data_IF_513361606998
#
_entry.id   IF_513361606998
#
_cell.length_a   1.000
_cell.length_b   1.000
_cell.length_c   1.000
_cell.angle_alpha   90.00
_cell.angle_beta   90.00
_cell.angle_gamma   90.00
#
_symmetry.space_group_name_H-M   'P 1'
#
loop_
_entity.id
_entity.type
_entity.pdbx_description
1 polymer ?
2 polymer ?
3 water ?
#
# COMPACT_ATOMS: atom_id res chain seq x y z
N UNK A 1 -0.20 3.63 25.98
CA UNK A 1 -0.16 4.49 24.81
C UNK A 1 -1.52 4.60 24.16
N UNK A 2 -1.70 5.66 23.39
CA UNK A 2 -2.92 5.89 22.64
C UNK A 2 -3.13 4.79 21.59
N UNK A 3 -4.32 4.20 21.58
CA UNK A 3 -4.68 3.18 20.59
C UNK A 3 -6.06 3.44 19.99
N UNK A 4 -6.18 3.30 18.67
CA UNK A 4 -7.47 3.31 17.98
C UNK A 4 -7.56 2.06 17.11
N UNK A 5 -8.49 1.17 17.42
CA UNK A 5 -8.59 -0.10 16.72
C UNK A 5 -9.91 -0.25 15.96
N UNK A 6 -9.87 -0.14 14.64
CA UNK A 6 -11.08 -0.22 13.81
C UNK A 6 -11.50 -1.67 13.53
N UNK A 7 -12.82 -1.88 13.43
CA UNK A 7 -13.42 -3.16 13.09
C UNK A 7 -14.61 -2.99 12.13
N UNK A 8 -14.98 -4.07 11.44
CA UNK A 8 -16.20 -4.11 10.66
C UNK A 8 -15.95 -4.00 9.17
N UNK A 9 -14.69 -4.02 8.79
CA UNK A 9 -14.34 -3.96 7.38
C UNK A 9 -14.83 -5.19 6.64
N UNK A 10 -14.77 -5.14 5.33
CA UNK A 10 -15.15 -6.30 4.55
C UNK A 10 -15.87 -5.96 3.28
N UNK A 11 -16.70 -6.88 2.84
CA UNK A 11 -17.40 -6.78 1.58
C UNK A 11 -18.89 -6.60 1.82
N UNK A 12 -19.47 -5.63 1.14
CA UNK A 12 -20.91 -5.40 1.18
C UNK A 12 -21.40 -5.17 -0.24
N UNK A 13 -22.61 -5.61 -0.56
CA UNK A 13 -23.16 -5.42 -1.88
C UNK A 13 -23.69 -3.99 -2.02
N UNK A 14 -23.70 -3.45 -3.26
CA UNK A 14 -24.21 -2.11 -3.55
C UNK A 14 -25.63 -1.96 -3.02
N UNK A 15 -25.94 -0.82 -2.42
CA UNK A 15 -27.22 -0.62 -1.78
C UNK A 15 -27.31 -1.17 -0.37
N UNK A 16 -26.25 -1.86 0.08
CA UNK A 16 -26.26 -2.50 1.38
C UNK A 16 -25.88 -1.56 2.51
N UNK A 17 -25.80 -2.14 3.71
CA UNK A 17 -25.49 -1.40 4.92
C UNK A 17 -24.35 -2.05 5.69
N UNK A 18 -23.63 -1.26 6.47
CA UNK A 18 -22.51 -1.79 7.22
C UNK A 18 -22.20 -0.86 8.37
N UNK A 19 -21.77 -1.43 9.50
CA UNK A 19 -21.38 -0.64 10.66
C UNK A 19 -19.89 -0.81 10.95
N UNK A 20 -19.13 0.28 10.85
CA UNK A 20 -17.74 0.25 11.31
C UNK A 20 -17.69 0.58 12.80
N UNK A 21 -16.71 0.01 13.50
CA UNK A 21 -16.49 0.29 14.92
C UNK A 21 -15.04 0.69 15.16
N UNK A 22 -14.81 1.53 16.17
CA UNK A 22 -13.45 1.85 16.57
C UNK A 22 -13.36 1.89 18.08
N UNK A 23 -12.50 1.05 18.65
CA UNK A 23 -12.29 0.98 20.08
C UNK A 23 -11.08 1.83 20.47
N UNK A 24 -11.30 2.84 21.33
CA UNK A 24 -10.22 3.74 21.74
C UNK A 24 -9.61 3.29 23.08
N UNK A 25 -8.30 3.45 23.21
CA UNK A 25 -7.57 3.10 24.43
C UNK A 25 -6.50 4.15 24.72
N UNK A 26 -6.20 4.37 26.01
CA UNK A 26 -5.03 5.15 26.35
C UNK A 26 -5.22 6.64 26.56
N UNK A 27 -6.46 7.12 26.49
CA UNK A 27 -6.75 8.52 26.75
C UNK A 27 -8.18 8.66 27.27
N UNK A 28 -8.52 9.84 27.77
CA UNK A 28 -9.89 10.09 28.21
C UNK A 28 -10.74 10.34 26.97
N UNK A 29 -11.48 9.33 26.54
CA UNK A 29 -12.27 9.36 25.30
C UNK A 29 -13.15 10.61 25.23
N UNK A 30 -13.78 10.97 26.34
CA UNK A 30 -14.72 12.09 26.36
C UNK A 30 -14.07 13.48 26.31
N UNK A 31 -12.74 13.56 26.26
CA UNK A 31 -12.11 14.86 26.14
C UNK A 31 -11.89 15.25 24.67
N UNK A 32 -12.15 14.33 23.75
CA UNK A 32 -11.72 14.47 22.36
C UNK A 32 -12.84 14.30 21.35
N UNK A 33 -12.84 15.15 20.33
CA UNK A 33 -13.67 14.93 19.17
C UNK A 33 -13.09 13.76 18.40
N UNK A 34 -13.94 13.03 17.68
CA UNK A 34 -13.52 11.89 16.89
C UNK A 34 -14.00 12.03 15.45
N UNK A 35 -13.27 11.41 14.52
CA UNK A 35 -13.63 11.55 13.09
C UNK A 35 -13.36 10.27 12.30
N UNK A 36 -14.02 10.17 11.16
CA UNK A 36 -13.69 9.18 10.14
C UNK A 36 -13.11 9.91 8.92
N UNK A 37 -11.99 9.39 8.41
CA UNK A 37 -11.34 9.88 7.19
C UNK A 37 -11.07 8.65 6.34
N UNK A 38 -11.32 8.75 5.04
CA UNK A 38 -11.10 7.60 4.19
C UNK A 38 -10.10 7.89 3.09
N UNK A 39 -9.49 6.84 2.56
CA UNK A 39 -8.56 6.96 1.45
C UNK A 39 -8.96 5.90 0.42
N UNK A 40 -9.57 6.36 -0.68
CA UNK A 40 -10.09 5.48 -1.73
C UNK A 40 -9.09 5.39 -2.89
N UNK A 41 -9.10 4.25 -3.63
CA UNK A 41 -8.11 4.08 -4.70
C UNK A 41 -8.15 5.22 -5.71
N UNK A 42 -6.99 5.79 -6.02
CA UNK A 42 -6.92 6.92 -6.93
C UNK A 42 -7.08 8.29 -6.28
N UNK A 43 -7.38 8.31 -4.98
CA UNK A 43 -7.67 9.57 -4.28
C UNK A 43 -6.81 9.75 -3.04
N UNK A 44 -6.60 11.00 -2.62
CA UNK A 44 -5.92 11.27 -1.37
C UNK A 44 -6.92 11.19 -0.22
N UNK A 45 -6.47 11.52 1.01
CA UNK A 45 -7.36 11.49 2.18
C UNK A 45 -8.60 12.34 1.96
N UNK A 46 -9.71 11.88 2.51
CA UNK A 46 -11.00 12.53 2.32
C UNK A 46 -11.78 12.44 3.63
N UNK A 47 -12.05 13.60 4.24
CA UNK A 47 -12.73 13.60 5.52
C UNK A 47 -14.21 13.26 5.33
N UNK A 48 -14.73 12.40 6.20
CA UNK A 48 -16.09 11.90 6.04
C UNK A 48 -17.07 12.38 7.12
N UNK A 49 -16.65 12.31 8.38
CA UNK A 49 -17.57 12.66 9.47
C UNK A 49 -16.82 13.04 10.73
N UNK A 50 -17.43 13.88 11.56
CA UNK A 50 -16.82 14.29 12.80
C UNK A 50 -17.87 14.32 13.88
N UNK A 51 -17.48 13.95 15.10
CA UNK A 51 -18.40 14.07 16.22
C UNK A 51 -17.69 14.68 17.43
N UNK A 52 -18.35 15.59 18.10
CA UNK A 52 -17.79 16.28 19.25
C UNK A 52 -17.70 15.33 20.41
N UNK A 53 -16.93 15.74 21.42
CA UNK A 53 -16.69 14.87 22.60
C UNK A 53 -18.01 14.41 23.22
N UNK A 54 -19.04 15.25 23.22
CA UNK A 54 -20.33 14.87 23.83
C UNK A 54 -21.51 14.86 22.86
N UNK A 55 -21.46 15.60 21.71
CA UNK A 55 -22.41 15.80 20.54
C UNK A 55 -22.63 17.21 19.93
N UNK A 56 -22.07 17.37 18.71
CA UNK A 56 -22.05 18.32 17.55
C UNK A 56 -21.55 17.39 16.42
N UNK A 57 -22.18 17.39 15.25
CA UNK A 57 -21.92 16.37 14.23
C UNK A 57 -21.81 16.94 12.81
N UNK A 58 -20.76 16.54 12.08
CA UNK A 58 -20.56 17.12 10.75
C UNK A 58 -20.31 15.99 9.77
N UNK A 59 -20.83 16.15 8.55
CA UNK A 59 -20.66 15.16 7.51
C UNK A 59 -20.10 15.75 6.23
N UNK A 60 -19.37 14.95 5.47
CA UNK A 60 -19.06 15.30 4.12
C UNK A 60 -20.34 15.23 3.30
N UNK A 61 -20.49 16.10 2.31
CA UNK A 61 -21.68 16.16 1.51
C UNK A 61 -21.93 14.85 0.81
N UNK A 62 -20.86 14.17 0.46
CA UNK A 62 -20.94 12.94 -0.24
C UNK A 62 -21.61 11.79 0.52
N UNK A 63 -21.66 11.88 1.83
CA UNK A 63 -22.31 10.83 2.64
C UNK A 63 -23.53 11.28 3.40
N UNK A 64 -23.91 12.55 3.30
CA UNK A 64 -25.05 13.03 4.09
C UNK A 64 -26.31 12.29 3.70
N UNK A 65 -27.11 11.92 4.70
CA UNK A 65 -28.31 11.13 4.49
C UNK A 65 -28.07 9.63 4.35
N UNK A 66 -26.81 9.22 4.28
CA UNK A 66 -26.49 7.80 4.14
C UNK A 66 -25.70 7.27 5.33
N UNK A 67 -24.77 8.06 5.84
CA UNK A 67 -23.91 7.62 6.93
C UNK A 67 -24.33 8.30 8.24
N UNK A 68 -24.17 7.58 9.35
CA UNK A 68 -24.38 8.15 10.68
C UNK A 68 -23.18 7.87 11.57
N UNK A 69 -22.60 8.93 12.11
CA UNK A 69 -21.51 8.80 13.07
C UNK A 69 -22.12 8.86 14.47
N UNK A 70 -21.63 8.01 15.37
CA UNK A 70 -22.08 8.08 16.75
C UNK A 70 -20.96 7.63 17.69
N UNK A 71 -21.08 7.94 18.96
CA UNK A 71 -20.10 7.44 19.93
C UNK A 71 -20.79 7.00 21.20
N UNK A 72 -20.20 6.02 21.88
CA UNK A 72 -20.66 5.61 23.19
C UNK A 72 -19.53 5.77 24.19
N UNK A 73 -19.59 6.83 24.96
CA UNK A 73 -18.44 7.22 25.79
C UNK A 73 -18.22 6.25 26.95
N UNK A 74 -19.26 5.51 27.31
CA UNK A 74 -19.17 4.52 28.39
C UNK A 74 -18.39 3.30 27.95
N UNK A 75 -18.19 3.16 26.64
CA UNK A 75 -17.50 2.02 26.08
C UNK A 75 -16.31 2.43 25.21
N UNK A 76 -15.93 3.71 25.28
CA UNK A 76 -14.80 4.24 24.49
C UNK A 76 -14.85 3.78 23.03
N UNK A 77 -16.03 3.81 22.43
CA UNK A 77 -16.16 3.28 21.08
C UNK A 77 -16.80 4.29 20.15
N UNK A 78 -16.24 4.40 18.94
CA UNK A 78 -16.79 5.23 17.88
C UNK A 78 -17.47 4.35 16.83
N UNK A 79 -18.58 4.82 16.25
CA UNK A 79 -19.26 4.04 15.21
C UNK A 79 -19.46 4.86 13.95
N UNK A 80 -19.51 4.17 12.80
CA UNK A 80 -19.95 4.76 11.55
C UNK A 80 -20.96 3.81 10.94
N UNK A 81 -22.23 4.17 11.00
CA UNK A 81 -23.27 3.33 10.41
C UNK A 81 -23.46 3.77 8.97
N UNK A 82 -23.27 2.84 8.04
CA UNK A 82 -23.33 3.18 6.62
C UNK A 82 -24.53 2.52 5.95
N UNK A 83 -25.21 3.27 5.10
CA UNK A 83 -26.39 2.79 4.40
C UNK A 83 -26.31 3.21 2.94
N UNK A 84 -27.10 2.56 2.08
CA UNK A 84 -27.10 2.82 0.63
C UNK A 84 -25.71 2.95 0.06
N UNK A 85 -24.85 1.98 0.36
CA UNK A 85 -23.47 2.04 -0.05
C UNK A 85 -23.30 1.94 -1.56
N UNK A 86 -22.27 2.59 -2.08
CA UNK A 86 -21.94 2.57 -3.50
C UNK A 86 -20.49 2.20 -3.72
N UNK A 87 -20.14 1.93 -4.94
CA UNK A 87 -18.86 1.47 -5.31
C UNK A 87 -17.83 2.48 -4.88
N UNK A 88 -18.16 3.75 -5.01
CA UNK A 88 -17.28 4.85 -4.69
C UNK A 88 -16.92 4.95 -3.22
N UNK A 89 -17.70 4.30 -2.38
CA UNK A 89 -17.47 4.20 -0.97
C UNK A 89 -16.33 3.25 -0.59
N UNK A 90 -15.85 2.46 -1.53
CA UNK A 90 -14.77 1.52 -1.27
C UNK A 90 -13.49 2.27 -0.92
N UNK A 91 -12.91 1.94 0.22
CA UNK A 91 -11.77 2.71 0.71
C UNK A 91 -11.21 2.11 1.95
N UNK A 92 -10.04 2.58 2.36
CA UNK A 92 -9.58 2.35 3.71
C UNK A 92 -10.19 3.45 4.60
N UNK A 93 -10.79 3.05 5.71
CA UNK A 93 -11.44 3.98 6.65
C UNK A 93 -10.62 4.08 7.91
N UNK A 94 -10.16 5.29 8.18
CA UNK A 94 -9.42 5.56 9.40
C UNK A 94 -10.32 6.21 10.42
N UNK A 95 -10.32 5.69 11.64
CA UNK A 95 -10.83 6.49 12.73
C UNK A 95 -9.69 7.36 13.25
N UNK A 96 -10.01 8.62 13.54
CA UNK A 96 -9.00 9.58 13.99
C UNK A 96 -9.48 10.36 15.21
N UNK A 97 -8.52 10.85 15.99
CA UNK A 97 -8.82 11.64 17.19
C UNK A 97 -8.31 13.06 16.96
N UNK A 98 -9.04 14.06 17.42
CA UNK A 98 -8.57 15.47 17.30
C UNK A 98 -7.79 15.86 18.56
N UNK A 99 -7.45 17.13 18.70
CA UNK A 99 -6.96 17.67 20.00
C UNK A 99 -8.12 18.47 20.69
N UNK A 100 -8.36 19.76 20.33
CA UNK A 100 -9.36 20.77 20.73
C UNK A 100 -9.76 21.63 19.51
N UNK A 101 -9.04 21.47 18.41
CA UNK A 101 -9.35 22.02 17.06
C UNK A 101 -9.47 20.81 16.12
N UNK A 102 -9.99 20.94 14.91
CA UNK A 102 -10.12 19.72 14.07
C UNK A 102 -8.84 19.41 13.28
N UNK A 103 -7.77 19.11 14.02
CA UNK A 103 -6.42 18.69 13.61
C UNK A 103 -6.38 17.27 14.16
N UNK A 104 -6.12 16.28 13.32
CA UNK A 104 -6.21 14.90 13.85
C UNK A 104 -4.82 14.47 14.32
N UNK A 105 -4.61 14.51 15.63
CA UNK A 105 -3.28 14.25 16.16
C UNK A 105 -3.06 12.77 16.35
N UNK A 106 -4.07 11.95 16.08
CA UNK A 106 -3.88 10.51 16.09
C UNK A 106 -4.78 9.74 15.12
N UNK A 107 -4.16 8.87 14.32
CA UNK A 107 -4.89 8.07 13.33
C UNK A 107 -4.84 6.58 13.65
N UNK A 108 -5.97 5.89 13.52
CA UNK A 108 -6.02 4.45 13.68
C UNK A 108 -5.34 3.70 12.55
N UNK A 109 -5.31 2.37 12.66
CA UNK A 109 -4.67 1.50 11.66
C UNK A 109 -5.44 1.45 10.33
N UNK A 110 -6.74 1.65 10.39
CA UNK A 110 -7.56 1.67 9.19
C UNK A 110 -8.32 0.38 8.97
N UNK A 111 -9.54 0.47 8.44
CA UNK A 111 -10.35 -0.69 8.11
C UNK A 111 -10.71 -0.65 6.63
N UNK A 112 -10.58 -1.77 5.93
CA UNK A 112 -10.82 -1.76 4.49
C UNK A 112 -12.24 -2.18 4.15
N UNK A 113 -12.95 -1.32 3.42
CA UNK A 113 -14.32 -1.59 3.02
C UNK A 113 -14.40 -1.67 1.50
N UNK A 114 -15.03 -2.73 1.01
CA UNK A 114 -15.20 -2.94 -0.41
C UNK A 114 -16.69 -3.06 -0.72
N UNK A 115 -17.19 -2.24 -1.64
CA UNK A 115 -18.59 -2.31 -2.04
C UNK A 115 -18.69 -2.85 -3.46
N UNK A 116 -19.33 -3.99 -3.64
CA UNK A 116 -19.26 -4.73 -4.92
C UNK A 116 -20.23 -5.89 -4.92
N UNK A 117 -20.73 -6.26 -6.08
CA UNK A 117 -21.62 -7.43 -6.14
C UNK A 117 -20.81 -8.73 -6.40
N UNK A 118 -19.49 -8.62 -6.54
CA UNK A 118 -18.66 -9.83 -6.61
C UNK A 118 -18.73 -10.58 -5.28
N UNK A 119 -18.57 -11.90 -5.31
CA UNK A 119 -18.64 -12.70 -4.08
C UNK A 119 -17.29 -12.90 -3.40
N UNK A 120 -17.32 -13.11 -2.08
CA UNK A 120 -16.12 -13.49 -1.33
C UNK A 120 -15.54 -14.76 -1.89
N UNK A 121 -14.26 -14.71 -2.23
CA UNK A 121 -13.58 -15.84 -2.85
C UNK A 121 -12.23 -16.00 -2.16
N UNK A 122 -11.92 -17.22 -1.67
CA UNK A 122 -10.63 -17.46 -1.04
C UNK A 122 -9.54 -17.49 -2.09
N UNK A 123 -8.33 -17.09 -1.72
CA UNK A 123 -7.24 -17.13 -2.68
C UNK A 123 -6.74 -18.54 -2.96
N UNK A 124 -6.23 -18.76 -4.16
CA UNK A 124 -5.38 -19.91 -4.41
C UNK A 124 -3.94 -19.49 -4.16
N UNK A 125 -3.22 -20.26 -3.35
CA UNK A 125 -1.86 -19.90 -2.99
C UNK A 125 -0.85 -20.82 -3.63
N UNK A 126 -0.01 -20.28 -4.51
CA UNK A 126 0.94 -21.12 -5.23
C UNK A 126 2.38 -20.85 -4.85
N UNK A 127 3.12 -21.91 -4.49
CA UNK A 127 4.55 -21.80 -4.18
C UNK A 127 5.36 -21.54 -5.45
N UNK A 128 6.27 -20.58 -5.40
CA UNK A 128 7.14 -20.29 -6.54
C UNK A 128 8.57 -20.66 -6.21
N UNK A 129 9.01 -21.80 -6.75
CA UNK A 129 10.39 -22.27 -6.57
C UNK A 129 11.21 -21.93 -7.80
N UNK A 130 12.48 -21.56 -7.60
CA UNK A 130 13.24 -21.13 -8.77
C UNK A 130 13.64 -22.32 -9.64
N UNK A 131 13.96 -22.06 -10.91
CA UNK A 131 14.51 -23.11 -11.76
C UNK A 131 15.96 -23.38 -11.37
N UNK A 132 16.57 -24.35 -12.04
CA UNK A 132 17.92 -24.81 -11.72
C UNK A 132 18.98 -23.72 -11.70
N UNK A 133 18.98 -22.86 -12.72
CA UNK A 133 20.03 -21.85 -12.87
C UNK A 133 19.96 -20.78 -11.78
N UNK A 134 18.80 -20.65 -11.14
CA UNK A 134 18.58 -19.58 -10.17
C UNK A 134 18.89 -20.00 -8.73
N UNK A 135 19.40 -21.18 -8.54
CA UNK A 135 19.93 -21.56 -7.25
C UNK A 135 21.44 -21.42 -7.13
N UNK A 136 21.91 -21.42 -5.91
CA UNK A 136 23.34 -21.40 -5.66
C UNK A 136 24.15 -20.28 -6.34
N UNK A 137 23.57 -19.11 -6.36
CA UNK A 137 24.29 -17.88 -6.27
C UNK A 137 24.47 -17.71 -4.76
N UNK A 138 24.92 -16.58 -4.30
CA UNK A 138 25.07 -16.37 -2.85
C UNK A 138 23.70 -16.27 -2.19
N UNK A 139 22.74 -15.72 -2.95
CA UNK A 139 21.37 -15.57 -2.47
C UNK A 139 20.41 -16.34 -3.38
N UNK A 140 19.25 -16.72 -2.84
CA UNK A 140 18.18 -17.30 -3.67
C UNK A 140 16.86 -16.59 -3.33
N UNK A 141 16.07 -16.33 -4.37
CA UNK A 141 14.78 -15.69 -4.20
C UNK A 141 13.66 -16.69 -4.44
N UNK A 142 12.73 -16.73 -3.50
CA UNK A 142 11.56 -17.61 -3.55
C UNK A 142 10.31 -16.76 -3.65
N UNK A 143 9.19 -17.36 -3.99
CA UNK A 143 7.99 -16.55 -4.16
C UNK A 143 6.72 -17.25 -3.77
N UNK A 144 5.65 -16.47 -3.73
CA UNK A 144 4.34 -16.91 -3.33
C UNK A 144 3.33 -16.16 -4.21
N UNK A 145 2.52 -16.87 -4.98
CA UNK A 145 1.53 -16.21 -5.83
C UNK A 145 0.16 -16.42 -5.19
N UNK A 146 -0.51 -15.33 -4.83
CA UNK A 146 -1.80 -15.41 -4.15
C UNK A 146 -2.89 -14.97 -5.11
N UNK A 147 -3.61 -15.93 -5.67
CA UNK A 147 -4.42 -15.65 -6.86
C UNK A 147 -5.91 -15.87 -6.69
N UNK A 148 -6.68 -14.96 -7.28
CA UNK A 148 -8.11 -15.10 -7.42
C UNK A 148 -8.92 -14.94 -6.14
N UNK A 149 -8.51 -14.02 -5.27
CA UNK A 149 -9.27 -13.77 -4.05
C UNK A 149 -10.10 -12.50 -4.14
N UNK A 150 -11.10 -12.41 -3.27
CA UNK A 150 -11.93 -11.21 -3.20
C UNK A 150 -12.61 -11.22 -1.84
N UNK A 151 -12.68 -10.07 -1.17
CA UNK A 151 -12.11 -8.74 -1.47
C UNK A 151 -10.76 -8.55 -0.79
N UNK A 152 -10.18 -7.36 -0.91
CA UNK A 152 -9.01 -6.97 -0.10
C UNK A 152 -9.41 -6.85 1.37
N UNK A 153 -8.47 -7.07 2.30
CA UNK A 153 -7.05 -7.35 2.08
C UNK A 153 -6.65 -8.79 2.31
N UNK A 154 -5.39 -9.07 1.96
CA UNK A 154 -4.73 -10.31 2.32
C UNK A 154 -3.47 -9.95 3.10
N UNK A 155 -3.07 -10.77 4.05
CA UNK A 155 -1.76 -10.58 4.69
C UNK A 155 -0.82 -11.73 4.38
N UNK A 156 0.44 -11.40 4.11
CA UNK A 156 1.43 -12.42 3.79
C UNK A 156 2.66 -12.27 4.67
N UNK A 157 3.04 -13.35 5.35
CA UNK A 157 4.31 -13.38 6.07
C UNK A 157 5.10 -14.59 5.62
N UNK A 158 6.38 -14.60 5.95
CA UNK A 158 7.27 -15.70 5.60
C UNK A 158 7.87 -16.29 6.88
N UNK A 159 7.76 -17.62 7.01
CA UNK A 159 8.15 -18.33 8.23
C UNK A 159 7.57 -17.70 9.49
N UNK A 160 6.27 -17.47 9.46
CA UNK A 160 5.51 -16.88 10.56
C UNK A 160 6.03 -15.53 11.04
N UNK A 161 6.82 -14.85 10.21
CA UNK A 161 7.37 -13.56 10.58
C UNK A 161 8.88 -13.53 10.74
N UNK A 162 9.48 -14.70 10.96
CA UNK A 162 10.93 -14.84 11.10
C UNK A 162 11.67 -14.14 9.98
N UNK A 163 11.43 -14.58 8.76
CA UNK A 163 11.95 -13.88 7.60
C UNK A 163 11.02 -12.70 7.34
N UNK A 164 11.55 -11.48 7.47
CA UNK A 164 10.81 -10.27 7.15
C UNK A 164 11.77 -9.32 6.46
N UNK A 165 13.03 -9.38 6.87
CA UNK A 165 14.09 -8.82 6.07
C UNK A 165 14.09 -9.63 4.78
N UNK A 166 14.28 -8.95 3.66
CA UNK A 166 14.37 -9.67 2.39
C UNK A 166 13.04 -10.00 1.77
N UNK A 167 11.95 -9.54 2.37
CA UNK A 167 10.61 -9.75 1.81
C UNK A 167 10.13 -8.54 1.02
N UNK A 168 9.54 -8.79 -0.15
CA UNK A 168 8.80 -7.76 -0.87
C UNK A 168 7.39 -8.30 -1.15
N UNK A 169 6.37 -7.64 -0.62
CA UNK A 169 5.00 -8.03 -0.97
C UNK A 169 4.37 -6.95 -1.86
N UNK A 170 3.88 -7.35 -3.02
CA UNK A 170 3.46 -6.40 -4.04
C UNK A 170 1.99 -6.10 -3.91
N UNK A 171 1.59 -4.85 -4.18
CA UNK A 171 0.18 -4.47 -4.17
C UNK A 171 -0.64 -5.37 -5.08
N UNK A 172 -1.83 -5.72 -4.64
CA UNK A 172 -2.73 -6.53 -5.45
C UNK A 172 -3.15 -5.82 -6.73
N UNK A 173 -3.34 -6.60 -7.79
CA UNK A 173 -3.93 -6.07 -9.01
C UNK A 173 -5.28 -6.75 -9.17
N UNK A 174 -6.30 -5.92 -9.36
CA UNK A 174 -7.65 -6.38 -9.55
C UNK A 174 -7.87 -6.65 -11.01
N UNK A 175 -7.99 -7.93 -11.36
CA UNK A 175 -8.39 -8.33 -12.71
C UNK A 175 -9.45 -9.45 -12.67
N UNK A 176 -10.40 -9.41 -13.60
CA UNK A 176 -11.46 -10.44 -13.71
C UNK A 176 -12.33 -10.43 -12.48
N UNK A 177 -12.57 -9.24 -11.93
CA UNK A 177 -13.25 -9.08 -10.64
C UNK A 177 -12.58 -9.91 -9.53
N UNK A 178 -11.30 -10.26 -9.71
CA UNK A 178 -10.57 -11.01 -8.68
C UNK A 178 -9.18 -10.44 -8.47
N UNK A 179 -8.67 -10.51 -7.24
CA UNK A 179 -7.36 -9.96 -6.93
C UNK A 179 -6.26 -10.99 -7.10
N UNK A 180 -5.09 -10.52 -7.52
CA UNK A 180 -3.89 -11.33 -7.51
C UNK A 180 -2.73 -10.55 -6.91
N UNK A 181 -2.02 -11.18 -5.99
CA UNK A 181 -0.89 -10.56 -5.32
C UNK A 181 0.28 -11.50 -5.39
N UNK A 182 1.50 -10.95 -5.36
CA UNK A 182 2.68 -11.80 -5.21
C UNK A 182 3.59 -11.30 -4.09
N UNK A 183 4.44 -12.18 -3.61
CA UNK A 183 5.39 -11.84 -2.56
C UNK A 183 6.66 -12.60 -2.83
N UNK A 184 7.80 -11.96 -2.61
CA UNK A 184 9.06 -12.65 -2.73
C UNK A 184 9.82 -12.60 -1.40
N UNK A 185 10.73 -13.53 -1.23
CA UNK A 185 11.64 -13.49 -0.10
C UNK A 185 13.00 -13.92 -0.63
N UNK A 186 14.04 -13.25 -0.15
CA UNK A 186 15.39 -13.53 -0.59
C UNK A 186 16.22 -13.92 0.63
N UNK A 187 16.78 -15.12 0.58
CA UNK A 187 17.50 -15.71 1.70
C UNK A 187 18.87 -16.20 1.20
N UNK A 188 19.83 -16.44 2.11
CA UNK A 188 21.12 -16.95 1.66
C UNK A 188 20.95 -18.32 1.02
N UNK A 189 21.77 -18.68 0.03
CA UNK A 189 21.51 -19.92 -0.67
C UNK A 189 21.89 -21.10 0.20
N UNK A 190 22.62 -20.82 1.28
CA UNK A 190 22.90 -21.83 2.28
C UNK A 190 21.65 -22.17 3.10
N UNK A 191 20.69 -21.25 3.10
CA UNK A 191 19.45 -21.39 3.89
C UNK A 191 18.43 -22.28 3.20
N UNK A 192 18.12 -22.00 1.96
CA UNK A 192 17.12 -22.81 1.24
C UNK A 192 17.84 -23.47 0.06
N UNK A 193 17.61 -24.75 -0.27
CA UNK A 193 16.56 -25.57 0.32
C UNK A 193 16.93 -26.39 1.56
N UNK A 194 18.08 -26.12 2.18
CA UNK A 194 18.47 -26.92 3.36
C UNK A 194 17.44 -26.75 4.48
N UNK A 195 16.93 -25.53 4.69
CA UNK A 195 15.88 -25.29 5.70
C UNK A 195 14.55 -25.02 5.00
N UNK A 196 13.43 -25.20 5.71
CA UNK A 196 12.14 -24.97 5.02
C UNK A 196 11.74 -23.51 5.09
N UNK A 197 11.15 -23.05 4.00
CA UNK A 197 10.63 -21.67 3.86
C UNK A 197 9.15 -21.83 3.52
N UNK A 198 8.33 -21.10 4.24
CA UNK A 198 6.89 -21.17 4.10
C UNK A 198 6.29 -19.79 3.99
N UNK A 199 5.39 -19.58 3.03
CA UNK A 199 4.65 -18.32 3.05
C UNK A 199 3.30 -18.57 3.69
N UNK A 200 2.92 -17.68 4.60
CA UNK A 200 1.66 -17.82 5.30
C UNK A 200 0.73 -16.71 4.88
N UNK A 201 -0.43 -17.10 4.41
CA UNK A 201 -1.35 -16.17 3.79
C UNK A 201 -2.66 -16.19 4.57
N UNK A 202 -3.11 -15.02 5.00
CA UNK A 202 -4.40 -14.90 5.65
C UNK A 202 -5.35 -14.05 4.82
N UNK A 203 -6.56 -14.57 4.62
CA UNK A 203 -7.63 -13.81 3.99
C UNK A 203 -8.81 -13.83 4.96
N UNK A 204 -8.91 -12.80 5.81
CA UNK A 204 -9.92 -12.85 6.88
C UNK A 204 -11.33 -12.91 6.32
N UNK A 205 -11.57 -12.29 5.18
CA UNK A 205 -12.92 -12.27 4.60
C UNK A 205 -13.49 -13.67 4.33
N UNK A 206 -12.63 -14.64 4.04
CA UNK A 206 -13.09 -15.99 3.71
C UNK A 206 -12.68 -17.03 4.76
N UNK A 207 -12.17 -16.58 5.90
CA UNK A 207 -11.63 -17.47 6.93
C UNK A 207 -10.54 -18.38 6.35
N UNK A 208 -9.68 -17.79 5.53
CA UNK A 208 -8.56 -18.53 4.96
C UNK A 208 -7.30 -18.14 5.71
N UNK A 209 -6.60 -19.16 6.21
CA UNK A 209 -5.28 -19.01 6.80
C UNK A 209 -4.45 -20.18 6.34
N UNK A 210 -3.67 -19.97 5.27
CA UNK A 210 -2.96 -21.06 4.60
C UNK A 210 -1.45 -20.96 4.80
N UNK A 211 -0.82 -22.11 5.04
CA UNK A 211 0.64 -22.22 5.11
C UNK A 211 1.14 -23.01 3.92
N UNK A 212 1.94 -22.38 3.06
CA UNK A 212 2.45 -23.08 1.88
C UNK A 212 3.98 -23.15 1.87
N UNK A 213 4.49 -24.38 1.99
CA UNK A 213 5.92 -24.65 1.96
C UNK A 213 6.48 -24.47 0.55
N UNK A 214 7.68 -23.90 0.44
CA UNK A 214 8.34 -23.78 -0.86
C UNK A 214 9.27 -24.97 -1.03
N UNK A 215 8.88 -25.90 -1.91
CA UNK A 215 9.69 -27.09 -2.10
C UNK A 215 10.43 -27.01 -3.42
N UNK A 216 11.69 -27.44 -3.44
CA UNK A 216 12.41 -27.44 -4.72
C UNK A 216 11.94 -28.61 -5.56
N UNK A 217 11.97 -28.48 -6.87
CA UNK A 217 11.46 -29.52 -7.74
C UNK A 217 12.38 -30.74 -7.75
N UNK A 218 11.93 -31.81 -8.41
CA UNK A 218 12.71 -33.03 -8.54
C UNK A 218 13.28 -33.16 -9.96
N UNK A 219 14.47 -33.76 -10.05
CA UNK A 219 15.15 -33.95 -11.34
C UNK A 219 15.03 -35.38 -11.83
N UNK B 1 -16.61 25.07 -1.27
CA UNK B 1 -15.63 24.37 -0.41
C UNK B 1 -14.26 24.97 -0.62
N UNK B 2 -13.38 24.80 0.36
CA UNK B 2 -12.00 25.23 0.21
C UNK B 2 -11.18 24.13 -0.46
N UNK B 3 -10.58 24.44 -1.59
CA UNK B 3 -9.80 23.46 -2.32
C UNK B 3 -8.33 23.57 -1.93
N UNK B 4 -7.75 22.45 -1.50
CA UNK B 4 -6.34 22.37 -1.15
C UNK B 4 -5.57 21.68 -2.25
N UNK B 5 -4.49 22.31 -2.69
CA UNK B 5 -3.73 21.89 -3.86
C UNK B 5 -2.25 21.69 -3.51
N UNK B 6 -1.70 20.54 -3.86
CA UNK B 6 -0.24 20.38 -3.81
C UNK B 6 0.26 20.13 -5.23
N UNK B 7 1.04 21.07 -5.74
CA UNK B 7 1.40 21.09 -7.15
C UNK B 7 2.35 19.93 -7.49
N UNK B 8 3.12 19.46 -6.52
CA UNK B 8 4.12 18.42 -6.80
C UNK B 8 3.67 17.04 -6.34
N UNK B 9 3.46 16.13 -7.28
CA UNK B 9 3.21 14.76 -6.92
C UNK B 9 4.39 14.06 -6.28
N UNK B 10 5.57 14.32 -6.86
CA UNK B 10 6.83 13.71 -6.47
C UNK B 10 7.89 14.75 -6.34
N UNK B 11 8.67 14.70 -5.27
CA UNK B 11 9.90 15.46 -5.17
C UNK B 11 11.03 14.53 -4.81
N UNK B 12 12.08 14.55 -5.59
CA UNK B 12 13.22 13.68 -5.38
C UNK B 12 14.41 14.48 -4.87
N UNK B 13 15.10 13.96 -3.87
CA UNK B 13 16.21 14.70 -3.29
C UNK B 13 17.26 13.77 -2.70
N UNK B 14 18.51 14.19 -2.81
CA UNK B 14 19.56 13.51 -2.09
C UNK B 14 19.53 13.97 -0.65
N UNK B 15 20.01 13.10 0.22
CA UNK B 15 20.26 13.46 1.60
C UNK B 15 21.09 14.75 1.70
N UNK B 16 20.59 15.73 2.47
CA UNK B 16 21.31 16.98 2.71
C UNK B 16 20.74 18.20 2.01
N UNK B 17 19.92 17.96 1.00
CA UNK B 17 19.32 19.06 0.26
C UNK B 17 18.14 19.69 0.99
N UNK B 18 17.76 20.88 0.53
CA UNK B 18 16.59 21.59 1.02
C UNK B 18 15.40 21.26 0.11
N UNK B 19 14.36 20.69 0.68
CA UNK B 19 13.17 20.47 -0.10
C UNK B 19 12.03 21.37 0.37
N UNK B 20 11.29 21.92 -0.57
CA UNK B 20 10.12 22.71 -0.24
C UNK B 20 8.89 22.09 -0.80
N UNK B 21 7.97 21.73 0.06
CA UNK B 21 6.75 21.12 -0.35
C UNK B 21 5.69 22.16 -0.20
N UNK B 22 4.97 22.44 -1.25
CA UNK B 22 4.03 23.56 -1.23
C UNK B 22 2.57 23.13 -1.20
N UNK B 23 1.75 24.03 -0.67
CA UNK B 23 0.32 23.82 -0.55
C UNK B 23 -0.37 25.14 -0.83
N UNK B 24 -1.45 25.09 -1.60
CA UNK B 24 -2.25 26.25 -1.90
C UNK B 24 -3.68 26.02 -1.43
N UNK B 25 -4.28 27.03 -0.79
CA UNK B 25 -5.71 26.99 -0.51
C UNK B 25 -6.43 27.94 -1.48
N UNK B 26 -7.66 27.59 -1.88
CA UNK B 26 -8.39 28.38 -2.86
C UNK B 26 -8.99 29.62 -2.21
N UNK B 27 -9.08 29.61 -0.88
CA UNK B 27 -9.58 30.75 -0.13
C UNK B 27 -8.67 31.00 1.06
N UNK B 28 -8.72 32.22 1.60
CA UNK B 28 -7.95 32.58 2.80
C UNK B 28 -8.29 31.67 3.97
N UNK B 29 -7.36 30.86 4.45
CA UNK B 29 -7.58 30.07 5.64
C UNK B 29 -6.80 30.55 6.86
N UNK B 30 -6.21 31.71 6.72
CA UNK B 30 -5.42 32.27 7.77
C UNK B 30 -4.24 31.46 8.22
N UNK B 31 -4.21 31.29 9.53
CA UNK B 31 -3.14 31.50 10.47
C UNK B 31 -2.18 30.52 10.15
N UNK B 32 -2.77 29.46 9.75
CA UNK B 32 -2.77 28.18 10.42
C UNK B 32 -4.21 28.06 10.08
N UNK B 33 -4.93 27.26 10.85
CA UNK B 33 -6.04 26.60 10.26
C UNK B 33 -5.40 25.85 9.04
N UNK B 34 -4.06 25.63 9.04
CA UNK B 34 -3.46 24.65 8.11
C UNK B 34 -2.54 23.67 8.85
N UNK B 35 -2.70 22.38 8.54
CA UNK B 35 -1.95 21.32 9.18
C UNK B 35 -1.16 20.55 8.12
N UNK B 36 0.01 20.03 8.50
CA UNK B 36 0.76 19.10 7.66
C UNK B 36 0.79 17.72 8.30
N UNK B 37 0.55 16.67 7.49
CA UNK B 37 0.69 15.29 7.96
C UNK B 37 1.79 14.59 7.22
N UNK B 38 2.41 13.63 7.89
CA UNK B 38 3.43 12.78 7.28
C UNK B 38 2.97 11.34 7.30
N UNK B 39 2.98 10.66 6.15
CA UNK B 39 2.61 9.25 6.12
C UNK B 39 3.76 8.41 5.53
N UNK B 40 4.45 7.69 6.39
CA UNK B 40 5.51 6.77 5.97
C UNK B 40 4.92 5.46 5.46
N UNK B 41 5.62 4.81 4.51
CA UNK B 41 5.08 3.56 3.95
C UNK B 41 4.78 2.53 5.05
N UNK B 42 3.65 1.83 4.92
CA UNK B 42 3.25 0.86 5.92
C UNK B 42 2.80 1.46 7.25
N UNK B 43 2.49 2.75 7.25
CA UNK B 43 2.04 3.42 8.47
C UNK B 43 0.82 4.29 8.19
N UNK B 44 0.09 4.63 9.25
CA UNK B 44 -0.98 5.60 9.11
C UNK B 44 -0.37 7.00 9.23
N UNK B 45 -1.10 8.02 8.79
CA UNK B 45 -0.55 9.38 8.90
C UNK B 45 -0.27 9.81 10.33
N UNK B 46 0.67 10.73 10.50
CA UNK B 46 0.95 11.35 11.78
C UNK B 46 0.94 12.84 11.62
N UNK B 47 0.47 13.55 12.65
CA UNK B 47 0.53 14.99 12.64
C UNK B 47 1.96 15.52 12.69
N UNK B 48 2.31 16.42 11.77
CA UNK B 48 3.66 16.93 11.68
C UNK B 48 3.73 18.39 12.12
N UNK B 49 2.89 19.23 11.54
CA UNK B 49 2.92 20.66 11.85
C UNK B 49 1.50 21.16 12.00
N UNK B 50 1.25 22.03 12.97
CA UNK B 50 -0.07 22.62 12.99
C UNK B 50 -0.03 24.13 13.16
N UNK B 51 -1.14 24.77 12.88
CA UNK B 51 -1.23 26.19 12.85
C UNK B 51 -0.19 26.77 11.90
N UNK B 52 0.03 26.08 10.79
CA UNK B 52 0.96 26.46 9.75
C UNK B 52 2.42 26.27 10.11
N UNK B 53 2.80 26.65 11.31
CA UNK B 53 4.19 26.66 11.71
C UNK B 53 4.60 25.96 13.02
N UNK B 54 3.68 25.51 13.82
CA UNK B 54 4.08 24.86 15.06
C UNK B 54 4.35 23.39 14.87
N UNK B 55 5.58 22.97 15.18
CA UNK B 55 5.92 21.55 15.15
C UNK B 55 5.18 20.76 16.23
N UNK B 56 4.68 19.59 15.85
CA UNK B 56 4.11 18.64 16.77
C UNK B 56 5.23 18.00 17.58
N UNK B 57 4.85 17.48 18.74
CA UNK B 57 5.72 16.75 19.62
C UNK B 57 6.52 15.65 18.89
N UNK B 58 7.84 15.69 19.01
CA UNK B 58 8.69 14.66 18.43
C UNK B 58 9.26 15.02 17.07
N UNK B 59 8.79 16.12 16.51
CA UNK B 59 9.22 16.56 15.17
C UNK B 59 10.43 17.50 15.26
N UNK B 60 11.56 17.13 14.63
CA UNK B 60 12.79 17.95 14.68
C UNK B 60 12.66 19.24 13.88
N UNK B 61 13.42 20.28 14.25
CA UNK B 61 13.21 21.57 13.59
C UNK B 61 13.94 21.70 12.26
N UNK B 62 14.44 20.59 11.72
CA UNK B 62 14.82 20.63 10.31
C UNK B 62 13.52 20.66 9.47
N UNK B 63 12.40 20.33 10.11
CA UNK B 63 11.08 20.58 9.51
C UNK B 63 10.58 21.97 9.89
N UNK B 64 10.30 22.79 8.89
CA UNK B 64 9.77 24.12 9.11
C UNK B 64 8.51 24.42 8.28
N UNK B 65 7.42 24.76 8.96
CA UNK B 65 6.20 25.14 8.28
C UNK B 65 6.12 26.65 8.23
N UNK B 66 5.70 27.18 7.08
CA UNK B 66 5.58 28.62 6.91
C UNK B 66 4.41 28.97 6.02
N UNK B 67 4.04 30.24 6.05
CA UNK B 67 2.97 30.75 5.21
C UNK B 67 1.71 31.14 5.96
N UNK B 68 0.86 31.90 5.27
CA UNK B 68 -0.44 32.24 5.79
C UNK B 68 -1.34 32.64 4.63
N UNK B 69 -2.64 32.62 4.85
CA UNK B 69 -3.59 33.01 3.83
C UNK B 69 -3.92 31.87 2.88
N UNK B 70 -3.24 31.86 1.74
CA UNK B 70 -3.53 30.87 0.71
C UNK B 70 -2.27 30.12 0.28
N UNK B 71 -1.11 30.56 0.71
CA UNK B 71 0.16 29.98 0.25
C UNK B 71 0.98 29.42 1.40
N UNK B 72 1.24 28.12 1.37
CA UNK B 72 1.93 27.47 2.47
C UNK B 72 3.09 26.60 1.98
N UNK B 73 4.12 26.48 2.81
CA UNK B 73 5.27 25.65 2.46
C UNK B 73 5.75 24.87 3.67
N UNK B 74 6.02 23.59 3.47
CA UNK B 74 6.71 22.77 4.43
C UNK B 74 8.12 22.61 3.88
N UNK B 75 9.10 23.12 4.63
CA UNK B 75 10.49 22.99 4.21
C UNK B 75 11.13 21.91 5.04
N UNK B 76 11.88 21.03 4.41
CA UNK B 76 12.71 20.12 5.14
C UNK B 76 14.14 20.49 4.78
N UNK B 77 14.80 21.18 5.67
CA UNK B 77 16.18 21.57 5.44
C UNK B 77 16.99 20.31 5.70
N UNK B 78 18.07 20.12 4.97
CA UNK B 78 18.94 18.99 5.25
C UNK B 78 18.26 17.65 5.39
N UNK B 79 17.49 17.31 4.38
CA UNK B 79 16.62 16.15 4.43
C UNK B 79 17.33 14.84 4.65
N UNK B 80 16.71 13.92 5.36
CA UNK B 80 17.35 12.66 5.68
C UNK B 80 16.53 11.52 5.09
N UNK B 81 17.13 10.34 5.01
CA UNK B 81 16.46 9.18 4.44
C UNK B 81 15.26 8.75 5.28
N UNK B 82 15.29 9.15 6.55
CA UNK B 82 14.22 8.95 7.51
C UNK B 82 12.92 9.63 7.07
N UNK B 83 13.06 10.65 6.24
CA UNK B 83 11.94 11.51 5.88
C UNK B 83 11.12 11.00 4.69
N UNK B 84 11.53 9.86 4.14
CA UNK B 84 10.78 9.14 3.11
C UNK B 84 9.31 8.95 3.50
N UNK B 85 8.40 9.61 2.77
CA UNK B 85 7.01 9.69 3.21
C UNK B 85 6.15 10.43 2.21
N UNK B 86 4.83 10.36 2.38
CA UNK B 86 3.97 11.27 1.63
C UNK B 86 3.55 12.35 2.62
N UNK B 87 3.51 13.59 2.12
CA UNK B 87 3.18 14.73 2.98
C UNK B 87 1.91 15.36 2.46
N UNK B 88 0.94 15.57 3.34
CA UNK B 88 -0.39 16.10 2.99
C UNK B 88 -0.69 17.31 3.84
N UNK B 89 -1.29 18.34 3.23
CA UNK B 89 -1.79 19.48 3.98
C UNK B 89 -3.29 19.32 4.17
N UNK B 90 -3.80 19.98 5.20
CA UNK B 90 -5.23 20.01 5.45
C UNK B 90 -5.56 21.37 6.03
N UNK B 91 -6.69 21.96 5.61
CA UNK B 91 -7.15 23.19 6.27
C UNK B 91 -8.17 22.81 7.33
N UNK B 92 -8.20 23.58 8.41
CA UNK B 92 -9.25 23.38 9.41
C UNK B 92 -9.94 24.70 9.74
N UNK B 93 -9.91 25.61 8.78
CA UNK B 93 -10.60 26.88 8.85
C UNK B 93 -12.12 26.73 8.70
N UNK B 94 -12.57 25.81 7.85
CA UNK B 94 -14.02 25.59 7.74
C UNK B 94 -14.37 24.18 7.27
N UNK B 95 -15.65 23.83 7.36
CA UNK B 95 -16.18 22.58 6.84
C UNK B 95 -16.66 22.75 5.41
N UNK B 96 -16.48 21.71 4.57
CA UNK B 96 -15.86 20.42 4.91
C UNK B 96 -14.35 20.56 5.09
N UNK B 97 -13.79 19.78 5.99
CA UNK B 97 -12.34 19.72 6.15
C UNK B 97 -11.80 19.09 4.89
N UNK B 98 -10.80 19.73 4.29
CA UNK B 98 -10.26 19.30 2.99
C UNK B 98 -8.73 19.12 3.03
N UNK B 99 -8.25 18.18 2.22
CA UNK B 99 -6.83 17.79 2.14
C UNK B 99 -6.27 18.07 0.76
N UNK B 100 -4.97 18.35 0.68
CA UNK B 100 -4.27 18.26 -0.59
C UNK B 100 -4.11 16.78 -0.94
N UNK B 101 -3.73 16.50 -2.18
CA UNK B 101 -3.61 15.10 -2.61
C UNK B 101 -2.25 14.49 -2.30
N UNK B 102 -1.38 15.27 -1.66
CA UNK B 102 -0.15 14.72 -1.13
C UNK B 102 1.03 14.88 -2.07
N UNK B 103 2.20 14.99 -1.46
CA UNK B 103 3.47 15.03 -2.20
C UNK B 103 4.34 13.89 -1.68
N UNK B 104 4.84 13.02 -2.56
CA UNK B 104 5.72 11.98 -2.07
C UNK B 104 7.16 12.44 -2.13
N UNK B 105 7.87 12.21 -1.02
CA UNK B 105 9.28 12.56 -1.01
C UNK B 105 10.06 11.29 -1.36
N UNK B 106 10.77 11.33 -2.48
CA UNK B 106 11.67 10.26 -2.86
C UNK B 106 13.09 10.59 -2.44
N UNK B 107 13.75 9.62 -1.84
CA UNK B 107 15.14 9.74 -1.42
C UNK B 107 16.04 9.27 -2.55
N UNK B 108 16.88 10.15 -3.07
CA UNK B 108 17.80 9.74 -4.13
C UNK B 108 18.87 8.83 -3.52
N UNK B 109 19.24 7.78 -4.24
CA UNK B 109 20.38 6.98 -3.84
C UNK B 109 21.21 6.66 -5.06
N UNK B 110 22.36 6.03 -4.86
CA UNK B 110 23.18 5.61 -5.98
C UNK B 110 22.39 4.65 -6.84
N UNK B 111 22.61 4.69 -8.16
CA UNK B 111 21.88 3.80 -9.06
C UNK B 111 22.08 2.38 -8.60
N UNK B 112 21.03 1.58 -8.75
CA UNK B 112 21.08 0.20 -8.30
C UNK B 112 20.39 -0.67 -9.34
N UNK B 113 21.09 -1.72 -9.78
CA UNK B 113 20.53 -2.61 -10.78
C UNK B 113 19.54 -3.57 -10.14
N UNK B 114 18.46 -3.89 -10.86
CA UNK B 114 17.50 -4.85 -10.30
C UNK B 114 18.08 -6.26 -10.24
N UNK B 115 17.74 -6.99 -9.18
CA UNK B 115 17.97 -8.43 -9.13
C UNK B 115 16.75 -9.11 -9.74
N UNK B 116 16.92 -9.74 -10.90
CA UNK B 116 15.76 -10.27 -11.63
C UNK B 116 15.69 -11.78 -11.47
N UNK B 117 14.51 -12.29 -11.17
CA UNK B 117 14.29 -13.71 -10.96
C UNK B 117 13.03 -14.12 -11.71
N UNK B 118 13.09 -15.26 -12.39
CA UNK B 118 11.92 -15.73 -13.12
C UNK B 118 11.48 -17.10 -12.57
N UNK B 119 10.18 -17.31 -12.52
CA UNK B 119 9.60 -18.51 -11.93
C UNK B 119 8.61 -19.15 -12.90
N UNK B 120 8.77 -20.45 -13.13
CA UNK B 120 7.77 -21.19 -13.91
C UNK B 120 6.46 -21.32 -13.12
N UNK B 121 5.36 -21.64 -13.79
CA UNK B 121 4.14 -21.92 -13.04
C UNK B 121 4.33 -23.05 -12.04
N UNK B 122 3.64 -22.98 -10.90
CA UNK B 122 3.65 -24.09 -9.97
C UNK B 122 2.85 -25.25 -10.56
N UNK B 123 3.28 -26.47 -10.24
CA UNK B 123 2.54 -27.65 -10.65
C UNK B 123 1.08 -27.59 -10.18
N UNK B 124 0.85 -27.03 -8.98
CA UNK B 124 -0.50 -26.88 -8.46
C UNK B 124 -1.37 -25.99 -9.32
N UNK B 125 -0.81 -24.87 -9.77
CA UNK B 125 -1.59 -24.02 -10.65
C UNK B 125 -1.88 -24.71 -11.99
N UNK B 126 -0.88 -25.38 -12.53
CA UNK B 126 -1.02 -26.08 -13.81
C UNK B 126 -2.13 -27.13 -13.74
N UNK B 127 -2.25 -27.81 -12.60
CA UNK B 127 -3.31 -28.81 -12.41
C UNK B 127 -4.70 -28.18 -12.61
N UNK B 128 -4.85 -26.91 -12.23
CA UNK B 128 -6.15 -26.25 -12.39
C UNK B 128 -6.30 -25.60 -13.76
N UNK B 129 -5.29 -25.76 -14.62
CA UNK B 129 -5.41 -25.33 -15.99
C UNK B 129 -4.88 -23.95 -16.29
N UNK B 130 -4.27 -23.28 -15.31
CA UNK B 130 -3.69 -21.96 -15.50
C UNK B 130 -2.19 -22.00 -15.45
N UNK B 131 -1.53 -21.01 -16.03
CA UNK B 131 -0.08 -20.98 -16.04
C UNK B 131 0.39 -19.53 -15.90
N UNK B 132 0.71 -19.14 -14.68
CA UNK B 132 1.29 -17.81 -14.50
C UNK B 132 2.81 -17.93 -14.41
N UNK B 133 3.51 -17.22 -15.31
CA UNK B 133 4.95 -17.05 -15.18
C UNK B 133 5.27 -15.73 -14.47
N UNK B 134 6.07 -15.79 -13.42
CA UNK B 134 6.30 -14.60 -12.58
C UNK B 134 7.75 -14.15 -12.69
N UNK B 135 7.93 -12.84 -12.80
CA UNK B 135 9.24 -12.24 -12.82
C UNK B 135 9.32 -11.18 -11.71
N UNK B 136 10.26 -11.34 -10.78
CA UNK B 136 10.51 -10.31 -9.78
C UNK B 136 11.72 -9.47 -10.19
N UNK B 137 11.60 -8.16 -10.05
CA UNK B 137 12.70 -7.25 -10.35
C UNK B 137 12.89 -6.44 -9.09
N UNK B 138 13.86 -6.84 -8.27
CA UNK B 138 13.91 -6.32 -6.90
C UNK B 138 15.07 -5.38 -6.61
N UNK B 139 14.80 -4.41 -5.76
CA UNK B 139 15.82 -3.53 -5.22
C UNK B 139 16.60 -2.74 -6.29
N UNK B 140 15.89 -1.98 -7.11
CA UNK B 140 16.54 -1.15 -8.12
C UNK B 140 16.33 0.32 -7.84
N UNK B 141 17.14 1.14 -8.49
CA UNK B 141 16.97 2.60 -8.45
C UNK B 141 17.71 3.19 -9.65
N UNK B 142 17.09 4.16 -10.37
CA UNK B 142 15.80 4.83 -10.12
C UNK B 142 14.57 4.02 -10.46
N UNK B 143 13.40 4.64 -10.34
CA UNK B 143 12.14 3.90 -10.37
C UNK B 143 11.69 3.43 -11.75
N UNK B 144 12.13 4.10 -12.81
CA UNK B 144 11.61 3.76 -14.14
C UNK B 144 12.20 2.46 -14.70
N UNK B 145 11.33 1.56 -15.13
CA UNK B 145 11.77 0.26 -15.59
C UNK B 145 10.75 -0.27 -16.58
N UNK B 146 11.22 -1.04 -17.56
CA UNK B 146 10.33 -1.58 -18.56
C UNK B 146 10.58 -3.07 -18.67
N UNK B 147 9.51 -3.85 -18.68
CA UNK B 147 9.63 -5.29 -18.76
C UNK B 147 8.94 -5.77 -20.02
N UNK B 148 9.59 -6.69 -20.72
CA UNK B 148 9.01 -7.30 -21.90
C UNK B 148 9.07 -8.80 -21.71
N UNK B 149 8.01 -9.49 -22.14
CA UNK B 149 7.96 -10.93 -22.05
C UNK B 149 8.18 -11.52 -23.42
N UNK B 150 8.90 -12.65 -23.49
CA UNK B 150 9.01 -13.38 -24.74
C UNK B 150 8.71 -14.87 -24.54
N UNK B 151 8.10 -15.47 -25.56
CA UNK B 151 7.79 -16.88 -25.55
C UNK B 151 8.40 -17.48 -26.81
N UNK B 152 9.39 -18.36 -26.64
CA UNK B 152 10.14 -18.90 -27.77
C UNK B 152 10.64 -17.77 -28.67
N UNK B 153 11.18 -16.73 -28.03
CA UNK B 153 11.77 -15.61 -28.75
C UNK B 153 10.83 -14.52 -29.23
N UNK B 154 9.51 -14.76 -29.18
CA UNK B 154 8.55 -13.80 -29.68
C UNK B 154 7.91 -13.02 -28.54
N UNK B 155 7.85 -11.70 -28.69
CA UNK B 155 7.31 -10.82 -27.66
C UNK B 155 5.83 -11.10 -27.42
N UNK B 156 5.45 -11.17 -26.15
CA UNK B 156 4.07 -11.37 -25.74
C UNK B 156 3.60 -10.20 -24.87
N UNK B 157 2.44 -9.64 -25.19
CA UNK B 157 1.99 -8.44 -24.48
C UNK B 157 0.70 -8.63 -23.70
N UNK B 158 -0.25 -9.36 -24.28
CA UNK B 158 -1.52 -9.62 -23.60
C UNK B 158 -1.32 -10.60 -22.45
N UNK B 159 -2.01 -10.37 -21.35
CA UNK B 159 -1.94 -11.28 -20.22
C UNK B 159 -0.83 -10.92 -19.26
N UNK B 160 -0.24 -9.75 -19.45
CA UNK B 160 0.82 -9.28 -18.55
C UNK B 160 0.25 -8.32 -17.52
N UNK B 161 0.53 -8.58 -16.24
CA UNK B 161 0.08 -7.73 -15.13
C UNK B 161 1.26 -7.33 -14.27
N UNK B 162 1.40 -6.03 -14.04
CA UNK B 162 2.53 -5.50 -13.30
C UNK B 162 2.14 -4.86 -11.99
N UNK B 163 3.01 -4.98 -11.00
CA UNK B 163 2.79 -4.32 -9.73
C UNK B 163 4.10 -3.85 -9.12
N UNK B 164 4.04 -2.68 -8.48
CA UNK B 164 5.23 -1.97 -8.01
C UNK B 164 5.11 -1.74 -6.52
N UNK B 165 6.22 -1.89 -5.82
CA UNK B 165 6.28 -1.47 -4.44
C UNK B 165 6.56 0.04 -4.37
N UNK B 166 6.27 0.63 -3.22
CA UNK B 166 6.70 2.00 -2.94
C UNK B 166 8.17 1.94 -2.61
N UNK B 167 8.84 3.09 -2.52
CA UNK B 167 10.25 3.10 -2.15
C UNK B 167 10.46 2.52 -0.75
N UNK B 168 11.44 1.63 -0.59
CA UNK B 168 11.72 0.99 0.70
C UNK B 168 12.49 1.95 1.60
N UNK B 169 12.04 2.10 2.84
CA UNK B 169 12.66 3.07 3.73
C UNK B 169 14.02 2.58 4.22
N UNK B 170 14.34 1.33 3.91
CA UNK B 170 15.55 0.70 4.43
C UNK B 170 16.74 0.77 3.48
N UNK B 171 16.51 0.77 2.18
CA UNK B 171 17.63 0.91 1.25
C UNK B 171 17.32 1.87 0.11
N UNK B 172 16.20 2.57 0.23
CA UNK B 172 15.74 3.53 -0.76
C UNK B 172 15.60 2.94 -2.17
N UNK B 173 15.26 1.65 -2.27
CA UNK B 173 15.07 1.07 -3.59
C UNK B 173 13.59 0.79 -3.89
N UNK B 174 13.33 0.46 -5.15
CA UNK B 174 12.03 -0.02 -5.62
C UNK B 174 12.09 -1.49 -6.01
N UNK B 175 10.94 -2.15 -6.03
CA UNK B 175 10.82 -3.51 -6.56
C UNK B 175 9.55 -3.58 -7.39
N UNK B 176 9.50 -4.54 -8.31
CA UNK B 176 8.41 -4.68 -9.26
C UNK B 176 8.17 -6.16 -9.52
N UNK B 177 6.91 -6.55 -9.70
CA UNK B 177 6.63 -7.92 -10.12
C UNK B 177 5.83 -7.88 -11.40
N UNK B 178 6.15 -8.79 -12.32
CA UNK B 178 5.49 -8.85 -13.60
C UNK B 178 5.02 -10.27 -13.76
N UNK B 179 3.78 -10.45 -14.12
CA UNK B 179 3.20 -11.79 -14.23
C UNK B 179 2.55 -11.97 -15.59
N UNK B 180 3.01 -12.98 -16.30
CA UNK B 180 2.42 -13.35 -17.57
C UNK B 180 1.51 -14.55 -17.33
N UNK B 181 0.21 -14.36 -17.52
CA UNK B 181 -0.71 -15.44 -17.28
C UNK B 181 -1.23 -15.97 -18.59
N UNK B 182 -0.98 -17.26 -18.80
CA UNK B 182 -1.46 -18.00 -19.95
C UNK B 182 -2.37 -19.13 -19.48
N UNK B 183 -3.10 -19.75 -20.40
CA UNK B 183 -3.69 -21.04 -20.11
C UNK B 183 -2.59 -22.08 -20.11
N UNK B 184 -2.81 -23.16 -19.37
CA UNK B 184 -1.86 -24.28 -19.40
C UNK B 184 -1.84 -24.81 -20.83
N UNK B 185 -3.00 -24.82 -21.46
CA UNK B 185 -3.12 -25.26 -22.85
C UNK B 185 -2.08 -24.58 -23.72
N UNK B 186 -1.99 -23.25 -23.63
CA UNK B 186 -0.99 -22.56 -24.43
C UNK B 186 0.44 -22.73 -23.88
N UNK B 187 0.58 -22.67 -22.56
CA UNK B 187 1.88 -22.79 -21.89
C UNK B 187 2.60 -24.07 -22.28
N UNK B 188 1.82 -25.15 -22.39
CA UNK B 188 2.29 -26.48 -22.74
C UNK B 188 3.01 -26.58 -24.09
N UNK B 189 2.72 -25.65 -24.99
CA UNK B 189 3.13 -25.79 -26.37
C UNK B 189 4.39 -25.03 -26.67
N UNK B 190 4.99 -24.43 -25.64
CA UNK B 190 6.19 -23.64 -25.82
C UNK B 190 7.27 -24.03 -24.85
N UNK B 191 8.53 -23.78 -25.21
CA UNK B 191 9.61 -24.24 -24.38
C UNK B 191 10.33 -23.11 -23.65
N UNK B 192 10.55 -21.99 -24.34
CA UNK B 192 11.35 -20.93 -23.75
C UNK B 192 10.51 -19.74 -23.26
N UNK B 193 10.75 -19.35 -22.01
CA UNK B 193 10.06 -18.19 -21.44
C UNK B 193 11.08 -17.20 -20.89
N UNK B 194 10.91 -15.94 -21.25
CA UNK B 194 11.91 -14.94 -20.96
C UNK B 194 11.31 -13.65 -20.42
N UNK B 195 11.86 -13.17 -19.33
CA UNK B 195 11.55 -11.86 -18.74
C UNK B 195 12.70 -10.93 -19.12
N UNK B 196 12.40 -9.79 -19.72
CA UNK B 196 13.44 -8.90 -20.23
C UNK B 196 13.22 -7.48 -19.67
N UNK B 197 14.22 -6.95 -18.99
CA UNK B 197 14.09 -5.66 -18.31
C UNK B 197 15.04 -4.61 -18.88
N UNK B 198 14.54 -3.40 -19.09
CA UNK B 198 15.43 -2.30 -19.44
C UNK B 198 15.32 -1.24 -18.33
N UNK B 199 16.46 -0.71 -17.92
CA UNK B 199 16.57 0.15 -16.75
C UNK B 199 17.69 1.14 -17.03
N UNK B 200 17.83 2.17 -16.19
CA UNK B 200 18.94 3.11 -16.36
C UNK B 200 20.27 2.37 -16.33
N UNK B 201 20.38 1.36 -15.46
CA UNK B 201 21.61 0.62 -15.24
C UNK B 201 21.95 -0.41 -16.34
N UNK B 202 20.98 -0.70 -17.21
CA UNK B 202 21.23 -1.72 -18.23
C UNK B 202 21.72 -1.10 -19.52
N UNK B 203 22.51 -1.85 -20.28
CA UNK B 203 22.81 -1.45 -21.65
C UNK B 203 22.02 -2.35 -22.56
N UNK B 204 22.49 -3.58 -22.71
CA UNK B 204 21.67 -4.65 -23.25
C UNK B 204 20.61 -4.96 -22.19
N UNK B 205 19.40 -5.34 -22.62
CA UNK B 205 18.36 -5.65 -21.62
C UNK B 205 18.79 -6.76 -20.66
N UNK B 206 18.33 -6.69 -19.41
CA UNK B 206 18.56 -7.76 -18.46
C UNK B 206 17.65 -8.90 -18.86
N UNK B 207 18.21 -10.09 -19.02
CA UNK B 207 17.46 -11.22 -19.56
C UNK B 207 17.45 -12.37 -18.57
N UNK B 208 16.27 -12.86 -18.24
CA UNK B 208 16.15 -13.98 -17.33
C UNK B 208 15.26 -14.98 -18.02
N UNK B 209 15.65 -16.24 -18.08
CA UNK B 209 14.81 -17.17 -18.80
C UNK B 209 14.88 -18.57 -18.24
N UNK B 210 13.97 -19.39 -18.72
CA UNK B 210 14.06 -20.82 -18.47
C UNK B 210 13.58 -21.55 -19.70
N UNK B 211 14.11 -22.74 -19.89
CA UNK B 211 13.60 -23.67 -20.88
C UNK B 211 12.85 -24.75 -20.09
N UNK B 212 11.86 -25.36 -20.71
CA UNK B 212 11.02 -26.29 -19.96
C UNK B 212 11.46 -27.73 -20.04
N UNK B 213 12.33 -28.03 -20.99
CA UNK B 213 12.84 -29.40 -21.05
C UNK B 213 13.86 -29.76 -19.95
N UNK B 214 13.44 -29.69 -18.68
CA UNK B 214 14.32 -29.51 -17.51
C UNK B 214 13.73 -29.86 -16.14
N UNK B 215 14.38 -29.35 -15.10
CA UNK B 215 13.93 -29.41 -13.71
C UNK B 215 13.04 -28.17 -13.41
#
# INVERSE_FOLDING_TARGET
EVKLVESGGGLVQPGGSRKLSCAASGFTFSDYGMAWVRQAPGKGPEWIAFISNLSRIYYADTVTGRFTISRENDKNTLFLEMSSLRSEDSAIYYCTRDDGYYRVDYWGQGATLTVSSAKTTPPSVYPLAPGSAAQTNSMVTLGCLVKGYFPEPVTVTWNSGSLSSGVHTFPAVLQSDLYTLSSSVTVPSSTWPSETVTCNVAHPASSTKVDKKIVPRDC
DIVMTQSHKFLSTSVGNRVSITCKASQDVGIGLVSWYQQKPGQSPKLLIHWASTRHTGVPDRFTGSGSGTDFTLTINNVQSEDLATYFCQQFSNYPLTFGSGTRLEIKRADAAPTVSIFPPSSEQLTSGGASVVCFLNNFYPKDINVKWKIDGSERQNGVLNSWTDQDSKDSTYSMSSTLTLTKDEYERHNSYTCEATHKTSTSPIVKSFNRDEC
#
